data_IF_872212959342
#
_entry.id   IF_872212959342
#
_cell.length_a   1.000
_cell.length_b   1.000
_cell.length_c   1.000
_cell.angle_alpha   90.00
_cell.angle_beta   90.00
_cell.angle_gamma   90.00
#
_symmetry.space_group_name_H-M   'P 1'
#
loop_
_entity.id
_entity.type
_entity.pdbx_description
1 polymer ?
#
# COMPACT_ATOMS: atom_id res chain seq x y z
N UNK A 1 16.69 16.53 7.77
CA UNK A 1 16.25 16.01 9.34
C UNK A 1 16.48 14.60 9.21
N UNK A 2 17.10 14.04 10.81
CA UNK A 2 17.03 12.86 11.01
C UNK A 2 15.86 12.22 11.98
N UNK A 3 15.80 10.50 11.46
CA UNK A 3 14.41 10.35 11.68
C UNK A 3 14.81 9.35 12.86
N UNK A 4 15.16 10.08 13.96
CA UNK A 4 15.68 9.72 15.53
C UNK A 4 16.68 9.19 15.49
N UNK A 5 17.78 9.41 16.24
CA UNK A 5 19.19 9.02 16.89
C UNK A 5 20.07 9.86 15.96
N UNK A 6 21.08 9.16 15.68
CA UNK A 6 22.46 10.01 15.08
C UNK A 6 22.65 9.53 13.66
N UNK A 7 22.05 8.46 13.40
CA UNK A 7 22.61 7.79 12.05
C UNK A 7 21.74 7.92 10.75
N UNK A 8 20.42 7.67 11.32
CA UNK A 8 19.33 7.54 9.88
C UNK A 8 18.50 8.77 10.11
N UNK A 9 18.88 8.71 7.82
CA UNK A 9 18.12 9.94 7.21
C UNK A 9 16.72 9.54 7.32
N UNK A 10 15.77 10.58 7.26
CA UNK A 10 14.86 10.72 6.72
C UNK A 10 14.31 10.18 5.48
N UNK A 11 13.44 9.17 4.93
CA UNK A 11 13.15 8.99 3.83
C UNK A 11 11.44 9.71 3.61
N UNK A 12 11.62 9.81 2.57
CA UNK A 12 10.75 10.40 1.78
C UNK A 12 10.16 9.95 0.71
N UNK A 13 8.68 9.28 0.13
CA UNK A 13 8.49 9.30 -1.32
C UNK A 13 7.95 10.41 -1.65
N UNK A 14 8.23 10.58 -3.18
CA UNK A 14 7.87 11.86 -3.79
C UNK A 14 7.24 11.23 -5.03
N UNK A 15 5.68 11.14 -5.61
CA UNK A 15 5.16 10.99 -6.40
C UNK A 15 4.90 12.19 -7.76
N UNK A 16 4.86 11.85 -8.94
CA UNK A 16 4.38 12.79 -10.08
C UNK A 16 3.09 12.23 -10.47
N UNK A 17 2.35 12.77 -11.34
CA UNK A 17 1.13 12.05 -12.28
C UNK A 17 1.85 12.22 -12.91
N UNK A 18 1.93 10.97 -14.12
CA UNK A 18 1.70 10.69 -15.87
C UNK A 18 1.59 12.15 -16.77
N UNK A 19 0.42 12.87 -16.39
CA UNK A 19 0.01 14.23 -17.15
C UNK A 19 0.80 15.43 -16.33
N UNK A 20 1.49 15.40 -15.91
CA UNK A 20 2.75 16.01 -15.85
C UNK A 20 3.98 17.10 -16.80
N UNK A 21 3.56 18.23 -17.10
CA UNK A 21 4.60 18.05 -18.04
C UNK A 21 6.28 18.22 -17.59
N UNK A 22 6.53 17.93 -16.47
CA UNK A 22 8.22 17.64 -16.20
C UNK A 22 8.16 16.06 -16.08
N UNK A 23 7.11 14.91 -16.65
CA UNK A 23 7.10 14.09 -16.51
C UNK A 23 8.32 12.87 -16.88
N UNK A 24 8.76 13.40 -17.64
CA UNK A 24 10.13 12.85 -18.45
C UNK A 24 11.28 12.91 -17.70
N UNK A 25 11.47 14.01 -17.10
CA UNK A 25 12.89 14.67 -16.24
C UNK A 25 12.22 14.03 -15.08
N UNK A 26 11.58 13.56 -14.70
CA UNK A 26 11.49 13.29 -13.42
C UNK A 26 11.81 11.51 -13.23
N UNK A 27 10.94 10.67 -14.75
CA UNK A 27 11.33 9.79 -14.55
C UNK A 27 12.98 8.99 -14.70
N UNK A 28 13.75 10.09 -15.06
CA UNK A 28 15.35 10.28 -15.23
C UNK A 28 15.99 10.72 -14.21
N UNK A 29 15.79 11.45 -13.35
CA UNK A 29 16.11 12.09 -12.74
C UNK A 29 17.22 11.52 -11.58
N UNK A 30 16.39 10.78 -11.34
CA UNK A 30 17.37 9.70 -9.86
C UNK A 30 18.33 8.91 -10.55
N UNK A 31 18.07 8.48 -12.10
CA UNK A 31 19.49 7.44 -13.01
C UNK A 31 20.55 8.55 -13.70
N UNK A 32 19.73 9.71 -13.69
CA UNK A 32 21.14 10.30 -14.25
C UNK A 32 21.90 10.95 -12.82
N UNK A 33 21.33 11.15 -11.56
CA UNK A 33 22.64 11.52 -10.50
C UNK A 33 22.97 9.99 -10.22
N UNK A 34 22.50 9.09 -10.44
CA UNK A 34 23.53 7.55 -10.26
C UNK A 34 24.26 7.40 -10.81
N UNK A 35 24.39 8.22 -12.03
CA UNK A 35 25.69 8.24 -13.06
C UNK A 35 26.57 8.71 -12.63
N UNK A 36 25.97 9.75 -11.76
CA UNK A 36 27.04 11.43 -11.25
C UNK A 36 28.22 10.53 -10.11
N UNK A 37 27.13 9.70 -9.23
CA UNK A 37 27.39 8.84 -8.26
C UNK A 37 28.63 7.33 -9.11
N UNK A 38 28.37 7.25 -9.99
CA UNK A 38 29.26 6.40 -10.42
C UNK A 38 30.08 6.78 -11.22
N UNK A 39 30.25 8.08 -11.59
CA UNK A 39 31.63 8.51 -12.13
C UNK A 39 32.54 8.88 -11.34
N UNK A 40 32.17 9.55 -10.10
CA UNK A 40 33.06 10.00 -9.09
C UNK A 40 33.66 8.65 -8.70
N UNK A 41 32.67 7.45 -7.92
CA UNK A 41 33.51 6.60 -7.78
C UNK A 41 34.28 5.88 -8.50
N UNK A 42 34.27 6.09 -10.26
CA UNK A 42 35.66 5.35 -11.32
C UNK A 42 36.76 6.26 -10.59
N UNK A 43 36.44 8.02 -10.03
CA UNK A 43 37.68 9.09 -9.60
C UNK A 43 38.34 8.44 -8.46
N UNK A 44 37.60 7.40 -7.79
CA UNK A 44 38.34 6.85 -6.13
C UNK A 44 37.63 7.36 -5.23
N UNK A 45 36.49 8.42 -5.38
CA UNK A 45 35.73 8.77 -4.02
C UNK A 45 35.11 7.02 -3.50
N UNK A 46 34.68 7.32 -2.02
CA UNK A 46 34.27 6.00 -1.31
C UNK A 46 32.76 5.51 -2.09
N UNK A 47 32.75 4.70 -2.32
CA UNK A 47 31.41 4.06 -3.05
C UNK A 47 30.50 3.28 -1.87
N UNK A 48 30.79 3.41 -0.58
CA UNK A 48 29.44 3.12 0.53
C UNK A 48 28.39 4.32 -0.05
N UNK A 49 27.26 3.89 0.21
CA UNK A 49 26.05 4.65 0.32
C UNK A 49 26.37 5.56 1.56
N UNK A 50 26.68 5.92 2.45
CA UNK A 50 27.13 7.00 3.03
C UNK A 50 28.00 7.87 2.69
N UNK A 51 29.12 7.41 1.77
CA UNK A 51 30.23 7.97 1.45
C UNK A 51 30.09 9.10 0.65
N UNK A 52 31.37 9.49 0.51
CA UNK A 52 31.20 10.83 -0.25
C UNK A 52 30.94 11.21 -1.95
N UNK A 53 30.86 10.10 -2.62
CA UNK A 53 29.95 10.11 -3.67
C UNK A 53 28.24 9.99 -3.73
N UNK A 54 27.86 9.40 -2.96
CA UNK A 54 26.54 9.32 -2.71
C UNK A 54 25.94 10.86 -2.14
N UNK A 55 27.00 11.28 -1.11
CA UNK A 55 26.39 11.81 -0.41
C UNK A 55 26.27 13.23 -0.84
N UNK A 56 26.69 13.64 -2.01
CA UNK A 56 27.06 14.65 -3.09
C UNK A 56 26.20 14.49 -4.46
N UNK A 57 25.21 13.94 -4.12
CA UNK A 57 24.03 13.52 -5.51
C UNK A 57 22.72 13.99 -5.06
N UNK A 58 21.85 14.17 -5.81
CA UNK A 58 20.42 14.05 -5.16
C UNK A 58 19.77 13.11 -4.87
N UNK A 59 18.52 13.05 -4.44
CA UNK A 59 17.53 12.34 -4.24
C UNK A 59 18.22 10.49 -3.65
N UNK A 60 18.57 10.74 -3.13
CA UNK A 60 19.06 9.36 -2.38
C UNK A 60 18.29 8.94 -1.02
N UNK A 61 17.47 9.93 -0.07
CA UNK A 61 16.83 9.96 0.34
C UNK A 61 15.20 9.86 -0.15
N UNK A 62 14.61 9.93 -0.96
CA UNK A 62 13.59 9.98 -2.03
C UNK A 62 13.33 8.44 -2.80
N UNK A 63 12.61 8.11 -2.63
CA UNK A 63 11.43 7.06 -3.62
C UNK A 63 10.76 7.85 -3.99
N UNK A 64 11.25 8.06 -5.69
CA UNK A 64 9.80 7.98 -6.40
C UNK A 64 9.00 7.65 -7.14
N UNK A 65 7.86 7.80 -7.52
CA UNK A 65 6.38 6.79 -8.29
C UNK A 65 6.65 7.98 -9.02
N UNK A 66 6.16 7.13 -10.41
CA UNK A 66 4.91 7.70 -11.46
C UNK A 66 3.44 7.24 -11.02
N UNK A 67 2.69 8.19 -10.94
CA UNK A 67 1.48 8.19 -10.84
C UNK A 67 0.21 8.19 -12.41
N UNK A 68 0.51 6.47 -12.69
CA UNK A 68 -0.13 6.38 -13.94
C UNK A 68 -1.91 6.32 -14.26
N UNK A 69 -2.51 6.46 -14.79
CA UNK A 69 -4.00 6.30 -14.73
C UNK A 69 -4.08 5.24 -15.66
N UNK A 70 -5.60 4.61 -16.06
CA UNK A 70 -6.52 3.51 -16.97
C UNK A 70 -5.94 4.15 -18.51
N UNK A 71 -6.35 5.37 -18.31
CA UNK A 71 -6.48 6.03 -20.08
C UNK A 71 -4.88 5.99 -20.43
N UNK A 72 -4.04 6.16 -20.03
CA UNK A 72 -2.42 6.37 -19.90
C UNK A 72 -2.46 4.86 -20.49
N UNK A 73 -2.67 3.41 -19.59
CA UNK A 73 -2.46 2.41 -19.71
C UNK A 73 -2.80 1.45 -21.16
N UNK A 74 -4.20 2.10 -20.89
CA UNK A 74 -5.21 2.35 -22.66
C UNK A 74 -3.98 2.79 -23.39
N UNK A 75 -3.68 3.70 -23.39
CA UNK A 75 -2.57 4.80 -24.73
C UNK A 75 -1.37 3.52 -24.90
N UNK A 76 -0.74 3.07 -24.05
CA UNK A 76 0.81 2.60 -24.19
C UNK A 76 0.22 0.94 -24.69
N UNK A 77 -0.89 0.36 -24.72
CA UNK A 77 -1.55 -0.96 -24.94
C UNK A 77 -1.84 -0.57 -26.56
N UNK A 78 -2.51 0.87 -26.98
CA UNK A 78 -2.90 1.18 -28.22
C UNK A 78 -1.72 1.74 -28.74
N UNK A 79 -0.15 2.03 -28.67
CA UNK A 79 0.63 2.36 -29.27
C UNK A 79 0.42 4.11 -29.43
N UNK A 80 -0.25 4.77 -28.51
CA UNK A 80 -0.86 6.51 -28.79
C UNK A 80 -0.10 7.20 -28.01
N UNK A 81 -0.17 8.55 -28.86
CA UNK A 81 0.52 10.02 -28.06
C UNK A 81 -0.75 9.67 -26.58
N UNK A 82 0.89 10.43 -25.98
CA UNK A 82 -0.06 11.01 -24.80
C UNK A 82 0.06 12.49 -24.44
N UNK A 83 -0.92 13.26 -23.89
CA UNK A 83 -0.48 14.41 -24.03
C UNK A 83 -0.39 14.65 -22.43
N UNK A 84 0.64 15.59 -21.99
CA UNK A 84 0.50 16.00 -20.78
C UNK A 84 -0.29 17.18 -20.74
N UNK A 85 -0.04 18.41 -19.30
CA UNK A 85 -1.01 18.96 -19.29
C UNK A 85 -0.24 20.35 -18.62
N UNK A 86 -0.20 21.27 -18.56
CA UNK A 86 0.11 22.34 -17.80
C UNK A 86 -0.38 22.54 -16.58
N UNK A 87 0.46 22.96 -15.52
CA UNK A 87 0.04 22.95 -14.01
C UNK A 87 -0.10 23.91 -13.52
N UNK A 88 0.23 25.02 -14.41
CA UNK A 88 0.29 26.57 -14.07
C UNK A 88 -0.54 27.38 -15.43
N UNK A 89 -1.65 28.26 -15.53
CA UNK A 89 -2.26 29.21 -16.12
C UNK A 89 -0.81 29.81 -16.67
N UNK A 90 0.38 30.20 -16.47
CA UNK A 90 1.08 30.96 -17.11
C UNK A 90 2.82 29.92 -17.48
N UNK A 91 1.78 29.57 -18.70
CA UNK A 91 2.39 28.81 -19.60
C UNK A 91 2.28 28.97 -20.85
N UNK A 92 3.28 29.32 -21.91
CA UNK A 92 2.98 29.72 -23.17
C UNK A 92 3.35 28.37 -24.14
N UNK A 93 2.77 28.05 -25.27
CA UNK A 93 2.47 26.72 -25.83
C UNK A 93 1.72 25.94 -25.73
N UNK A 94 2.25 24.87 -26.75
CA UNK A 94 1.68 22.73 -26.34
C UNK A 94 2.45 22.01 -25.18
N UNK A 95 1.61 21.69 -23.93
CA UNK A 95 2.82 20.88 -23.50
C UNK A 95 3.14 19.86 -23.90
N UNK A 96 4.28 19.30 -23.37
CA UNK A 96 5.03 18.43 -24.27
C UNK A 96 3.72 16.85 -24.57
N UNK A 97 4.13 16.32 -25.84
CA UNK A 97 3.58 15.01 -26.18
C UNK A 97 4.86 13.96 -26.12
N UNK A 98 4.36 12.71 -26.12
CA UNK A 98 5.11 11.89 -25.65
C UNK A 98 4.61 10.20 -26.53
N UNK A 99 5.19 9.44 -27.00
CA UNK A 99 4.67 8.19 -26.96
C UNK A 99 4.51 7.41 -25.90
N UNK A 100 3.54 7.41 -25.51
CA UNK A 100 2.84 6.39 -23.98
C UNK A 100 4.07 5.30 -23.61
N UNK A 101 4.07 4.44 -24.76
CA UNK A 101 5.31 3.14 -24.83
C UNK A 101 6.71 4.14 -24.77
N UNK A 102 6.92 4.32 -24.68
CA UNK A 102 7.99 5.36 -24.39
C UNK A 102 7.95 5.76 -23.12
N UNK A 103 7.54 6.36 -22.35
CA UNK A 103 7.72 6.99 -21.41
C UNK A 103 7.09 5.52 -20.20
N UNK A 104 6.62 4.92 -20.80
CA UNK A 104 6.73 3.44 -19.80
C UNK A 104 8.38 2.36 -19.92
N UNK A 105 8.49 2.56 -21.13
CA UNK A 105 9.93 1.38 -21.51
C UNK A 105 10.89 2.34 -20.30
N UNK A 106 10.28 3.96 -20.72
CA UNK A 106 11.77 4.32 -20.06
C UNK A 106 11.86 4.55 -18.50
N UNK A 107 10.41 4.45 -17.50
CA UNK A 107 9.90 3.83 -16.37
C UNK A 107 10.98 2.78 -15.38
N UNK A 108 10.61 1.70 -17.01
CA UNK A 108 11.45 0.04 -16.64
C UNK A 108 12.75 0.52 -16.59
N UNK A 109 13.25 1.25 -17.82
CA UNK A 109 14.72 1.59 -18.02
C UNK A 109 15.52 1.95 -16.84
N UNK A 110 15.00 3.46 -16.09
CA UNK A 110 15.22 3.87 -14.87
C UNK A 110 15.53 2.94 -14.03
N UNK A 111 14.07 2.55 -13.60
CA UNK A 111 13.63 1.46 -12.49
C UNK A 111 14.55 0.27 -12.31
N UNK A 112 14.78 -0.35 -13.39
CA UNK A 112 16.02 -1.38 -13.71
C UNK A 112 17.62 -0.87 -13.09
N UNK A 113 18.13 0.83 -13.63
CA UNK A 113 19.00 0.61 -13.42
C UNK A 113 19.11 1.36 -12.05
N UNK A 114 17.90 2.03 -11.22
CA UNK A 114 18.36 2.71 -9.72
C UNK A 114 17.60 1.92 -8.78
N UNK A 115 16.56 1.75 -8.91
CA UNK A 115 15.53 1.37 -8.47
C UNK A 115 14.22 1.95 -8.33
N UNK A 116 14.18 3.26 -9.37
CA UNK A 116 13.49 4.07 -9.53
C UNK A 116 13.05 4.45 -10.99
N UNK A 117 11.77 5.26 -11.10
CA UNK A 117 10.79 5.10 -10.08
C UNK A 117 10.15 4.09 -10.26
N UNK A 118 9.28 3.70 -8.86
CA UNK A 118 8.23 2.84 -9.15
C UNK A 118 6.94 3.26 -9.51
N UNK A 119 6.00 2.88 -9.86
CA UNK A 119 4.53 2.81 -10.12
C UNK A 119 3.38 2.77 -9.44
N UNK A 120 2.50 3.82 -9.62
CA UNK A 120 1.35 4.01 -8.86
C UNK A 120 0.42 4.40 -9.74
N UNK A 121 -1.32 3.73 -9.57
CA UNK A 121 -2.23 3.01 -10.01
C UNK A 121 -3.01 4.02 -9.99
N UNK A 122 -3.53 5.36 -9.74
CA UNK A 122 -3.94 6.44 -9.61
C UNK A 122 -5.43 6.42 -9.75
N UNK A 123 -5.80 5.88 -10.66
CA UNK A 123 -7.34 5.19 -10.84
C UNK A 123 -7.63 4.34 -10.06
N UNK A 124 -6.87 3.44 -10.15
CA UNK A 124 -7.44 2.23 -9.63
C UNK A 124 -6.96 2.34 -7.73
N UNK A 125 -6.22 3.37 -7.35
CA UNK A 125 -6.43 3.64 -5.98
C UNK A 125 -7.62 4.73 -5.59
N UNK A 126 -7.62 5.41 -6.34
CA UNK A 126 -9.12 6.03 -5.78
C UNK A 126 -10.42 5.23 -6.21
N UNK A 127 -10.58 4.75 -7.05
CA UNK A 127 -11.30 3.83 -6.95
C UNK A 127 -11.78 2.58 -6.04
N UNK A 128 -10.85 2.29 -5.40
CA UNK A 128 -10.98 1.75 -3.45
C UNK A 128 -10.97 2.45 -2.91
N UNK A 129 -10.82 3.94 -2.59
CA UNK A 129 -10.99 4.75 -1.88
C UNK A 129 -12.46 4.81 -0.84
N UNK A 130 -12.35 4.60 0.45
CA UNK A 130 -13.02 4.98 1.20
C UNK A 130 -14.14 5.81 1.95
N UNK A 131 -13.18 7.26 1.36
CA UNK A 131 -13.42 8.95 1.65
C UNK A 131 -12.90 9.50 0.57
N UNK A 132 -13.66 9.19 -0.78
CA UNK A 132 -13.64 10.43 -1.99
C UNK A 132 -14.08 11.53 -1.78
N UNK A 133 -15.39 11.84 -1.29
CA UNK A 133 -15.78 12.87 -0.90
C UNK A 133 -15.32 14.10 0.36
N UNK A 134 -14.04 13.19 0.95
CA UNK A 134 -13.20 14.05 1.78
C UNK A 134 -12.23 14.72 1.05
N UNK A 135 -11.75 13.96 -0.28
CA UNK A 135 -10.64 14.50 -1.13
C UNK A 135 -10.23 13.04 -1.56
N UNK A 136 -9.47 13.66 -2.87
CA UNK A 136 -8.46 12.28 -3.80
C UNK A 136 -7.21 12.03 -3.00
N UNK A 137 -6.89 11.08 -3.01
CA UNK A 137 -5.73 10.27 -2.39
C UNK A 137 -5.03 10.52 -3.54
N UNK A 138 -3.91 11.39 -2.99
CA UNK A 138 -2.90 12.15 -4.01
C UNK A 138 -1.54 11.58 -4.03
N UNK A 139 -1.04 10.66 -2.79
CA UNK A 139 0.45 10.27 -2.37
C UNK A 139 -0.34 9.20 -1.95
N UNK A 140 0.97 7.94 -1.35
CA UNK A 140 1.46 7.25 -0.54
C UNK A 140 2.18 7.83 0.45
N UNK A 141 2.53 7.22 1.54
CA UNK A 141 3.67 6.70 2.86
C UNK A 141 5.09 6.22 1.21
N UNK A 142 6.23 6.79 2.42
CA UNK A 142 7.49 6.37 2.13
C UNK A 142 8.10 4.72 1.44
N UNK A 143 6.78 3.77 1.88
CA UNK A 143 7.21 1.80 1.81
C UNK A 143 5.86 1.75 0.57
N UNK A 144 5.06 2.88 0.24
CA UNK A 144 3.66 2.62 -1.07
C UNK A 144 2.47 1.86 -0.26
N UNK A 145 2.53 1.44 0.70
CA UNK A 145 1.40 0.73 1.23
C UNK A 145 0.31 1.30 1.64
N UNK A 146 0.31 2.19 2.30
CA UNK A 146 -0.37 3.34 3.13
C UNK A 146 -0.86 4.26 1.48
N UNK A 147 -2.70 4.23 1.59
CA UNK A 147 -2.92 4.71 0.43
C UNK A 147 -4.10 5.66 0.89
N UNK A 148 -4.35 6.69 1.51
CA UNK A 148 -5.02 7.35 2.13
C UNK A 148 -5.37 8.92 2.01
N UNK A 149 -5.56 9.55 3.00
CA UNK A 149 -6.08 11.10 2.85
C UNK A 149 -4.73 11.86 3.32
N UNK A 150 -4.82 13.19 2.56
CA UNK A 150 -3.14 14.15 2.63
C UNK A 150 -3.32 13.83 4.24
N UNK A 151 -2.33 14.30 4.66
CA UNK A 151 -1.61 14.83 5.84
C UNK A 151 -2.62 13.62 6.97
N UNK A 152 -2.39 12.47 6.93
CA UNK A 152 -2.38 11.10 8.08
C UNK A 152 -1.56 10.26 7.99
N UNK A 153 -1.94 9.81 9.25
CA UNK A 153 -0.81 8.99 10.07
C UNK A 153 -1.72 7.67 9.97
N UNK A 154 -0.46 6.23 10.22
CA UNK A 154 -1.01 4.89 10.34
C UNK A 154 -0.21 4.61 11.28
N UNK A 155 -1.49 3.51 12.31
CA UNK A 155 -0.98 2.33 13.06
C UNK A 155 -0.59 1.32 12.56
N UNK A 156 0.36 0.80 12.62
CA UNK A 156 0.90 -0.15 11.73
C UNK A 156 1.16 -1.20 12.99
N UNK A 157 0.70 -2.46 12.30
CA UNK A 157 1.10 -3.97 13.48
C UNK A 157 0.98 -5.24 12.04
N UNK A 158 1.39 -6.17 12.44
CA UNK A 158 1.72 -6.95 11.40
C UNK A 158 1.56 -8.49 12.06
N UNK A 159 0.92 -9.61 11.66
CA UNK A 159 0.35 -10.68 11.86
C UNK A 159 1.56 -11.71 11.79
N UNK A 160 1.87 -12.67 11.85
CA UNK A 160 2.90 -13.76 11.81
C UNK A 160 1.91 -15.06 11.44
N UNK A 161 2.12 -14.85 9.72
CA UNK A 161 1.09 -16.38 9.70
C UNK A 161 1.55 -18.00 9.89
N UNK A 162 2.75 -17.79 9.75
CA UNK A 162 2.97 -19.27 10.39
C UNK A 162 2.57 -20.11 11.96
N UNK A 163 2.04 -18.79 12.77
CA UNK A 163 1.41 -19.45 13.86
C UNK A 163 0.61 -19.58 14.12
N UNK A 164 -0.58 -19.80 13.06
CA UNK A 164 -1.63 -20.37 12.27
C UNK A 164 -1.77 -21.55 11.65
N UNK A 165 -0.61 -22.35 10.91
CA UNK A 165 -0.31 -23.33 10.56
C UNK A 165 -0.66 -24.40 11.39
N UNK A 166 -1.46 -24.96 11.20
CA UNK A 166 -1.80 -26.15 12.60
C UNK A 166 -0.71 -27.77 11.83
N UNK A 167 -0.61 -28.56 13.26
CA UNK A 167 0.29 -29.57 12.67
C UNK A 167 -0.32 -30.74 11.65
N UNK A 168 -1.27 -30.61 11.70
CA UNK A 168 -2.05 -31.75 10.17
C UNK A 168 -1.62 -30.85 9.29
N UNK A 169 -1.28 -29.85 9.04
CA UNK A 169 -1.38 -28.45 7.73
C UNK A 169 -2.33 -27.54 7.51
N UNK A 170 -3.41 -27.73 7.87
CA UNK A 170 -4.39 -26.75 7.74
C UNK A 170 -4.20 -25.52 8.54
N UNK A 171 -4.80 -24.31 8.15
CA UNK A 171 -4.73 -23.04 8.62
C UNK A 171 -5.85 -22.90 9.89
N UNK A 172 -5.46 -22.26 11.03
CA UNK A 172 -6.31 -21.68 12.19
C UNK A 172 -7.01 -20.73 11.31
N UNK A 173 -8.44 -20.64 10.80
CA UNK A 173 -9.10 -19.78 10.95
C UNK A 173 -9.43 -18.78 12.00
N UNK A 174 -9.84 -19.58 12.87
CA UNK A 174 -10.82 -18.69 14.01
C UNK A 174 -9.43 -18.35 14.69
N UNK A 175 -8.40 -18.92 14.96
CA UNK A 175 -7.46 -18.54 15.92
C UNK A 175 -7.09 -16.77 15.05
N UNK A 176 -6.67 -17.23 13.73
CA UNK A 176 -6.97 -16.02 12.99
C UNK A 176 -7.33 -14.38 13.05
N UNK A 177 -8.50 -14.96 12.97
CA UNK A 177 -9.45 -13.97 13.14
C UNK A 177 -9.50 -13.09 14.48
N UNK A 178 -9.50 -14.05 15.16
CA UNK A 178 -9.36 -13.61 16.66
C UNK A 178 -7.88 -12.59 17.08
N UNK A 179 -6.97 -13.23 16.50
CA UNK A 179 -6.10 -12.16 16.30
C UNK A 179 -6.04 -11.60 16.04
N UNK A 180 -6.57 -11.32 14.72
CA UNK A 180 -6.85 -10.15 13.93
C UNK A 180 -7.76 -9.22 14.68
N UNK A 181 -9.02 -9.24 15.24
CA UNK A 181 -9.61 -8.72 15.86
C UNK A 181 -8.99 -8.11 17.10
N UNK A 182 -8.27 -8.66 18.02
CA UNK A 182 -7.68 -8.67 18.98
C UNK A 182 -6.47 -7.36 18.42
N UNK A 183 -5.39 -7.38 17.71
CA UNK A 183 -4.45 -6.32 17.19
C UNK A 183 -5.66 -5.03 16.42
N UNK A 184 -6.19 -5.22 15.93
CA UNK A 184 -6.94 -4.28 15.53
C UNK A 184 -7.86 -3.46 16.57
N UNK A 185 -8.47 -3.76 17.45
CA UNK A 185 -8.95 -2.89 18.63
C UNK A 185 -7.79 -2.26 19.43
N UNK A 186 -6.92 -2.91 19.84
CA UNK A 186 -5.62 -2.36 20.10
C UNK A 186 -4.75 -1.67 19.36
N UNK A 187 -5.17 -1.45 17.76
CA UNK A 187 -4.28 -0.19 17.23
C UNK A 187 -5.31 0.71 17.17
N UNK A 188 -7.11 0.48 17.12
CA UNK A 188 -7.64 1.06 17.14
C UNK A 188 -8.17 2.06 19.14
N UNK A 189 -7.61 1.71 19.93
CA UNK A 189 -7.46 2.38 21.07
C UNK A 189 -6.31 3.45 21.00
N UNK A 190 -4.91 2.92 20.32
CA UNK A 190 -3.84 3.49 20.14
C UNK A 190 -4.04 5.26 19.42
N UNK A 191 -5.19 5.17 18.51
CA UNK A 191 -5.50 6.82 17.92
C UNK A 191 -5.46 7.61 18.73
N UNK A 192 -6.21 7.12 19.81
CA UNK A 192 -7.19 8.47 20.93
C UNK A 192 -5.78 8.77 21.94
N UNK A 193 -5.01 8.08 22.11
CA UNK A 193 -3.71 8.19 22.93
C UNK A 193 -2.34 8.46 22.30
N UNK A 194 -2.51 8.61 21.04
CA UNK A 194 -1.44 8.99 19.94
C UNK A 194 -0.45 10.30 20.32
N UNK A 195 0.23 10.99 19.78
CA UNK A 195 1.18 11.89 19.58
C UNK A 195 1.04 12.31 18.01
N UNK A 196 0.84 13.18 17.65
CA UNK A 196 1.17 13.17 15.93
C UNK A 196 2.02 15.43 16.05
N UNK A 197 2.71 14.95 14.89
CA UNK A 197 3.85 15.69 14.42
C UNK A 197 3.06 17.23 14.21
N UNK A 198 2.01 17.24 13.61
CA UNK A 198 1.72 18.17 13.08
C UNK A 198 -0.08 18.62 13.52
N UNK A 199 -0.62 19.70 13.32
CA UNK A 199 -2.09 19.63 13.90
C UNK A 199 -3.02 18.92 13.11
N UNK A 200 -2.50 19.68 11.80
CA UNK A 200 -3.83 18.74 10.56
C UNK A 200 -3.38 17.17 10.98
N UNK A 201 -2.56 16.92 10.84
CA UNK A 201 -2.10 15.52 11.13
C UNK A 201 -3.17 14.47 12.32
N UNK A 202 -3.14 15.26 13.50
CA UNK A 202 -3.63 15.23 14.79
C UNK A 202 -5.24 14.63 13.89
N UNK A 203 -6.01 16.18 13.90
CA UNK A 203 -7.07 16.08 13.73
C UNK A 203 -7.81 15.10 12.49
N UNK A 204 -7.16 14.72 11.05
CA UNK A 204 -7.47 13.64 10.26
C UNK A 204 -7.53 12.38 11.15
N UNK A 205 -6.20 12.01 11.73
CA UNK A 205 -5.84 10.80 11.94
C UNK A 205 -7.14 10.29 12.86
N UNK A 206 -7.77 11.36 14.14
CA UNK A 206 -8.92 11.03 14.72
C UNK A 206 -9.86 11.76 13.80
N UNK A 207 -10.61 11.89 12.79
CA UNK A 207 -11.55 12.42 12.63
C UNK A 207 -11.46 10.85 11.64
N UNK A 208 -10.64 10.20 11.20
CA UNK A 208 -10.74 9.02 10.09
C UNK A 208 -10.05 7.96 10.73
N UNK A 209 -9.57 8.16 11.93
CA UNK A 209 -9.12 7.15 12.62
C UNK A 209 -8.19 5.62 11.83
N UNK A 210 -7.12 5.84 10.70
CA UNK A 210 -6.35 5.15 9.55
C UNK A 210 -5.66 4.65 10.41
N UNK A 211 -5.54 2.69 10.14
CA UNK A 211 -5.24 2.18 10.86
C UNK A 211 -4.55 0.88 9.86
N UNK A 212 -3.50 0.33 10.16
CA UNK A 212 -2.28 -0.68 9.19
C UNK A 212 -2.50 -1.90 9.70
N UNK A 213 -3.24 -2.93 9.54
CA UNK A 213 -2.89 -4.10 10.10
C UNK A 213 -2.49 -4.83 8.53
N UNK A 214 -1.26 -5.80 8.91
CA UNK A 214 -1.13 -6.31 8.26
C UNK A 214 -0.69 -8.25 8.42
N UNK A 215 0.01 -8.51 7.66
CA UNK A 215 1.04 -9.96 7.97
C UNK A 215 2.28 -10.38 7.30
N UNK A 216 2.99 -11.24 7.95
CA UNK A 216 3.92 -11.40 7.34
C UNK A 216 4.56 -13.11 7.18
N UNK A 217 5.34 -13.64 6.56
CA UNK A 217 5.74 -14.87 6.63
C UNK A 217 4.30 -15.51 5.43
N UNK A 218 4.09 -15.21 4.82
CA UNK A 218 3.21 -15.60 3.22
C UNK A 218 4.36 -16.80 2.37
N UNK A 219 5.17 -16.34 2.15
CA UNK A 219 6.26 -17.43 1.18
C UNK A 219 6.82 -18.92 2.29
N UNK A 220 6.38 -18.55 3.08
CA UNK A 220 6.80 -19.80 3.95
C UNK A 220 6.03 -20.77 4.58
N UNK A 221 4.65 -19.58 4.86
CA UNK A 221 3.14 -20.87 4.38
C UNK A 221 3.13 -21.10 3.33
N UNK A 222 2.67 -20.54 2.15
CA UNK A 222 2.85 -21.14 0.82
C UNK A 222 3.71 -22.11 0.55
N UNK A 223 4.95 -22.23 0.66
CA UNK A 223 5.87 -23.45 0.65
C UNK A 223 5.73 -24.70 1.50
N UNK A 224 5.60 -24.62 2.91
CA UNK A 224 5.16 -25.41 3.66
C UNK A 224 3.62 -26.05 3.46
N UNK A 225 2.64 -25.52 2.59
CA UNK A 225 1.57 -25.89 2.46
C UNK A 225 1.72 -26.75 0.83
N UNK A 226 3.01 -27.21 0.36
CA UNK A 226 3.60 -27.80 -0.71
C UNK A 226 3.08 -27.12 -2.20
N UNK A 227 2.84 -25.79 -2.18
CA UNK A 227 2.58 -25.25 -3.32
C UNK A 227 3.48 -23.87 -4.21
N UNK A 228 4.22 -24.17 -4.87
CA UNK A 228 4.51 -23.27 -5.63
C UNK A 228 4.33 -21.95 -5.23
N UNK A 229 5.18 -20.71 -5.36
CA UNK A 229 5.00 -19.54 -5.13
C UNK A 229 4.24 -19.21 -6.00
N UNK A 230 4.11 -19.37 -7.72
CA UNK A 230 3.74 -18.37 -8.96
C UNK A 230 2.39 -19.73 -9.09
N UNK A 231 2.19 -20.35 -8.35
CA UNK A 231 0.81 -21.12 -8.94
C UNK A 231 -0.47 -20.70 -8.63
N UNK A 232 -1.23 -21.52 -9.57
CA UNK A 232 -2.56 -20.78 -9.01
C UNK A 232 -3.45 -21.56 -7.62
N UNK A 233 -2.77 -22.70 -6.66
CA UNK A 233 -3.10 -22.77 -5.51
C UNK A 233 -3.12 -22.03 -4.55
N UNK A 234 -1.44 -20.91 -4.86
CA UNK A 234 -0.89 -20.37 -3.95
C UNK A 234 -1.57 -18.76 -3.81
N UNK A 235 -2.09 -18.83 -5.44
CA UNK A 235 -2.49 -17.38 -5.71
C UNK A 235 -3.82 -17.17 -5.14
N UNK A 236 -4.76 -18.65 -5.07
CA UNK A 236 -5.98 -18.75 -4.57
C UNK A 236 -5.93 -18.45 -2.68
N UNK A 237 -4.70 -19.25 -2.35
CA UNK A 237 -4.32 -19.37 -0.80
C UNK A 237 -4.34 -17.67 -0.51
N UNK A 238 -3.49 -16.95 -0.96
CA UNK A 238 -3.40 -15.94 -0.70
C UNK A 238 -4.05 -14.69 -0.77
N UNK A 239 -5.23 -14.75 -1.99
CA UNK A 239 -6.16 -14.36 -1.96
C UNK A 239 -7.53 -14.62 -0.29
N UNK A 240 -7.34 -15.75 -0.35
CA UNK A 240 -8.35 -15.89 0.96
C UNK A 240 -7.87 -15.64 1.64
N UNK A 241 -6.18 -15.86 2.34
CA UNK A 241 -5.87 -15.08 4.00
C UNK A 241 -5.71 -13.80 3.90
N UNK A 242 -5.60 -13.05 2.42
CA UNK A 242 -5.60 -11.71 2.73
C UNK A 242 -7.25 -11.22 2.65
N UNK A 243 -7.95 -11.60 1.92
CA UNK A 243 -9.69 -11.63 2.90
C UNK A 243 -10.25 -11.65 3.91
N UNK A 244 -9.64 -12.74 4.34
CA UNK A 244 -9.90 -13.24 6.36
C UNK A 244 -9.28 -12.18 6.65
N UNK A 245 -8.05 -12.04 6.32
CA UNK A 245 -7.43 -10.42 7.02
C UNK A 245 -8.18 -9.07 7.13
N UNK A 246 -8.55 -8.74 6.12
CA UNK A 246 -9.03 -7.29 5.85
C UNK A 246 -10.89 -7.36 6.01
N UNK A 247 -11.39 -8.78 6.13
CA UNK A 247 -12.85 -8.83 6.30
C UNK A 247 -12.88 -9.09 8.20
N UNK A 248 -11.91 -9.58 8.39
CA UNK A 248 -11.81 -9.87 10.20
C UNK A 248 -11.74 -8.47 10.84
N UNK A 249 -11.43 -7.70 10.13
CA UNK A 249 -10.68 -6.06 10.79
C UNK A 249 -11.78 -5.16 10.74
N UNK A 250 -12.71 -5.23 9.38
CA UNK A 250 -13.51 -4.37 9.24
C UNK A 250 -15.31 -4.90 9.51
N UNK A 251 -14.99 -6.13 10.07
CA UNK A 251 -16.33 -6.37 11.00
C UNK A 251 -15.99 -6.52 12.14
N UNK A 252 -14.86 -6.22 12.78
CA UNK A 252 -14.68 -5.79 14.31
C UNK A 252 -14.89 -4.40 14.02
N UNK A 253 -14.48 -3.69 13.48
CA UNK A 253 -14.57 -1.91 13.07
C UNK A 253 -16.66 -1.39 13.00
N UNK A 254 -16.71 -2.52 12.25
CA UNK A 254 -18.46 -2.15 12.09
C UNK A 254 -19.45 -2.42 13.48
N UNK A 255 -18.74 -3.63 14.32
CA UNK A 255 -19.38 -4.33 15.77
C UNK A 255 -18.92 -3.10 16.51
N UNK A 256 -17.58 -2.40 16.24
CA UNK A 256 -17.18 -1.19 17.17
C UNK A 256 -18.09 -0.31 16.77
N UNK A 257 -18.40 0.13 15.93
CA UNK A 257 -19.09 1.68 15.41
C UNK A 257 -20.77 1.03 16.00
N UNK A 258 -20.93 0.40 16.28
CA UNK A 258 -22.76 -0.14 16.60
C UNK A 258 -22.65 -0.12 18.37
N UNK A 259 -21.29 0.10 18.79
CA UNK A 259 -21.33 0.72 20.09
C UNK A 259 -20.83 1.87 20.26
N UNK A 260 -19.75 2.70 19.45
CA UNK A 260 -18.79 3.79 19.89
C UNK A 260 -19.41 4.92 18.94
N UNK A 261 -20.03 4.80 17.92
CA UNK A 261 -20.15 5.27 16.31
C UNK A 261 -19.30 5.12 15.46
N UNK A 262 -19.35 5.61 14.13
CA UNK A 262 -18.41 5.40 13.54
C UNK A 262 -17.65 6.35 13.68
N UNK A 263 -16.24 6.49 12.40
CA UNK A 263 -15.58 7.63 12.53
C UNK A 263 -16.67 8.92 11.80
N UNK A 264 -15.81 10.09 12.25
CA UNK A 264 -16.57 11.33 11.89
C UNK A 264 -16.90 11.50 10.62
N UNK A 265 -15.47 11.43 9.66
CA UNK A 265 -15.88 11.85 8.69
C UNK A 265 -17.04 10.49 7.48
N UNK A 266 -17.57 9.64 8.28
CA UNK A 266 -18.00 8.82 7.62
C UNK A 266 -19.53 8.79 6.88
N UNK A 267 -20.11 9.58 7.63
CA UNK A 267 -21.61 9.88 6.79
C UNK A 267 -21.53 10.54 5.65
N UNK A 268 -20.89 11.96 5.48
CA UNK A 268 -20.36 12.17 4.74
C UNK A 268 -19.88 11.22 3.19
N UNK A 269 -18.99 10.09 3.30
CA UNK A 269 -18.97 9.19 3.12
C UNK A 269 -19.44 7.94 2.88
N UNK A 270 -21.04 7.55 3.50
CA UNK A 270 -21.10 6.43 3.70
C UNK A 270 -21.29 5.49 2.52
N UNK A 271 -22.08 5.67 1.18
CA UNK A 271 -22.11 5.35 0.00
C UNK A 271 -20.57 5.13 -0.95
N UNK A 272 -19.62 5.93 -0.89
CA UNK A 272 -18.28 5.36 -0.69
C UNK A 272 -17.54 4.18 -0.38
N UNK A 273 -17.77 4.14 1.23
CA UNK A 273 -17.35 3.37 1.50
C UNK A 273 -18.21 1.71 1.92
N UNK A 274 -19.43 1.76 2.04
CA UNK A 274 -20.22 0.92 1.38
C UNK A 274 -19.93 -0.06 0.28
N UNK A 275 -19.72 1.13 -0.93
CA UNK A 275 -19.88 0.27 -2.22
C UNK A 275 -18.13 -0.30 -2.41
N UNK A 276 -17.07 0.18 -1.36
CA UNK A 276 -15.74 -0.61 -1.42
C UNK A 276 -16.15 -2.03 -0.80
N UNK A 277 -16.96 -1.85 0.58
CA UNK A 277 -16.59 -2.90 1.35
C UNK A 277 -17.55 -4.22 0.26
N UNK A 278 -18.30 -3.86 -0.56
CA UNK A 278 -19.38 -4.74 -1.26
C UNK A 278 -18.10 -5.26 -2.58
N UNK A 279 -17.18 -4.23 -3.17
CA UNK A 279 -16.16 -4.63 -4.22
C UNK A 279 -15.28 -5.77 -3.59
N UNK A 280 -14.84 -5.61 -2.32
CA UNK A 280 -14.52 -6.33 -1.68
C UNK A 280 -14.69 -7.50 -1.18
N UNK A 281 -15.83 -7.62 -1.14
CA UNK A 281 -16.87 -8.74 -0.69
C UNK A 281 -16.93 -9.52 -2.26
N UNK A 282 -17.65 -8.84 -3.23
CA UNK A 282 -17.73 -9.58 -4.96
C UNK A 282 -16.10 -9.63 -5.49
N UNK A 283 -15.00 -9.59 -4.89
CA UNK A 283 -13.43 -9.97 -4.96
C UNK A 283 -13.33 -11.20 -4.51
N UNK A 284 -13.93 -11.89 -3.37
CA UNK A 284 -13.96 -13.06 -2.81
C UNK A 284 -14.55 -14.17 -3.53
N UNK A 285 -15.57 -13.91 -4.25
CA UNK A 285 -15.86 -14.67 -5.16
C UNK A 285 -15.06 -15.01 -6.38
N UNK A 286 -14.47 -14.04 -7.11
CA UNK A 286 -13.46 -14.06 -7.93
C UNK A 286 -12.03 -14.38 -7.39
N UNK A 287 -11.64 -14.89 -6.12
CA UNK A 287 -10.47 -16.02 -5.81
C UNK A 287 -10.69 -17.54 -6.41
N UNK A 288 -9.76 -17.79 -6.67
CA UNK A 288 -9.65 -19.02 -8.02
C UNK A 288 -9.58 -20.53 -7.10
N UNK A 289 -10.68 -21.15 -7.66
CA UNK A 289 -10.98 -22.66 -6.67
C UNK A 289 -9.80 -23.72 -6.61
N UNK A 290 -8.67 -23.75 -7.47
CA UNK A 290 -7.60 -24.25 -7.50
C UNK A 290 -6.92 -24.39 -5.54
N UNK A 291 -6.82 -23.41 -4.74
CA UNK A 291 -6.54 -23.25 -3.22
C UNK A 291 -7.35 -24.05 -2.63
N UNK A 292 -7.09 -23.90 -1.23
CA UNK A 292 -8.03 -24.65 -0.14
C UNK A 292 -9.50 -23.92 0.25
N UNK A 293 -10.62 -24.90 -0.75
CA UNK A 293 -11.86 -24.18 -0.23
C UNK A 293 -12.43 -23.77 0.69
N UNK A 294 -11.87 -24.46 2.16
CA UNK A 294 -12.78 -24.15 3.33
C UNK A 294 -12.28 -22.64 3.88
N UNK A 295 -11.02 -22.55 3.28
CA UNK A 295 -10.70 -20.54 2.99
C UNK A 295 -11.16 -19.66 2.49
N UNK A 296 -11.45 -19.62 1.16
CA UNK A 296 -12.25 -19.22 -0.16
C UNK A 296 -13.84 -19.33 1.01
N UNK A 297 -14.28 -20.56 1.35
CA UNK A 297 -15.79 -20.11 1.75
C UNK A 297 -15.82 -19.62 3.27
N UNK A 298 -15.01 -19.77 4.25
CA UNK A 298 -14.95 -18.86 5.24
C UNK A 298 -14.70 -17.28 5.23
N UNK A 299 -13.98 -17.13 4.39
CA UNK A 299 -13.69 -15.45 3.20
C UNK A 299 -15.08 -14.71 2.92
N UNK A 300 -16.22 -15.90 2.70
CA UNK A 300 -17.04 -15.75 1.81
C UNK A 300 -18.03 -15.07 2.73
N UNK A 301 -18.37 -16.14 3.89
CA UNK A 301 -19.31 -15.95 5.01
C UNK A 301 -18.95 -14.88 5.62
N UNK A 302 -17.37 -14.70 5.82
CA UNK A 302 -17.17 -13.53 6.97
C UNK A 302 -17.65 -12.20 6.05
N UNK A 303 -17.55 -11.79 4.91
CA UNK A 303 -17.81 -10.80 3.81
C UNK A 303 -19.01 -10.32 3.85
N UNK A 304 -20.39 -11.04 3.68
CA UNK A 304 -21.34 -11.12 3.68
C UNK A 304 -21.83 -10.23 5.17
N UNK A 305 -21.43 -10.65 6.61
CA UNK A 305 -21.36 -10.25 7.86
C UNK A 305 -20.93 -8.99 7.93
N UNK A 306 -19.65 -8.39 6.99
CA UNK A 306 -19.07 -7.17 6.97
C UNK A 306 -20.17 -6.52 6.49
N UNK A 307 -20.30 -6.48 5.39
CA UNK A 307 -21.33 -6.08 4.71
C UNK A 307 -22.81 -5.42 5.03
N UNK A 308 -23.53 -6.89 5.78
CA UNK A 308 -24.69 -6.80 6.60
C UNK A 308 -24.78 -5.20 7.80
N UNK A 309 -23.46 -6.14 8.45
CA UNK A 309 -23.10 -5.02 10.04
C UNK A 309 -22.40 -3.48 9.33
N UNK A 310 -21.91 -3.43 8.54
CA UNK A 310 -22.01 -1.91 8.03
C UNK A 310 -22.35 -1.22 7.12
N UNK A 311 -23.93 -1.61 6.57
CA UNK A 311 -24.62 -1.09 6.11
C UNK A 311 -25.41 -0.61 7.45
N UNK A 312 -25.80 -1.28 7.94
CA UNK A 312 -26.56 -1.30 9.50
C UNK A 312 -25.80 -0.17 10.61
N UNK A 313 -24.50 -0.59 10.83
CA UNK A 313 -24.02 0.67 11.69
C UNK A 313 -23.08 1.63 11.26
N UNK A 314 -22.07 1.48 9.93
CA UNK A 314 -21.49 1.85 9.57
C UNK A 314 -19.63 1.13 10.15
N UNK A 315 -18.66 2.41 10.36
CA UNK A 315 -17.44 1.45 10.28
C UNK A 315 -16.86 2.23 11.41
N UNK A 316 -15.98 1.99 12.20
CA UNK A 316 -15.29 3.03 13.37
C UNK A 316 -13.66 3.61 12.36
N UNK A 317 -13.51 2.51 11.38
CA UNK A 317 -12.07 3.22 10.98
C UNK A 317 -12.39 3.04 9.17
N UNK A 318 -11.66 4.32 8.38
CA UNK A 318 -11.68 4.33 7.24
C UNK A 318 -10.48 3.79 6.74
N UNK A 319 -9.78 3.22 7.63
CA UNK A 319 -8.67 2.55 6.15
C UNK A 319 -8.46 1.56 7.75
N UNK A 320 -8.30 0.13 6.93
CA UNK A 320 -8.28 -1.03 8.13
C UNK A 320 -7.09 -1.75 8.21
N UNK A 321 -6.58 -2.17 6.79
CA UNK A 321 -5.32 -2.87 6.74
C UNK A 321 -4.06 -2.11 5.43
N UNK A 322 -2.95 -2.84 5.89
CA UNK A 322 -1.66 -2.29 5.10
C UNK A 322 -1.03 -3.59 5.02
N UNK A 323 -0.13 -4.07 3.79
CA UNK A 323 0.94 -4.77 3.52
C UNK A 323 1.98 -4.23 3.81
N UNK A 324 2.50 -3.76 4.86
CA UNK A 324 3.75 -2.83 5.06
C UNK A 324 5.09 -3.86 5.11
N UNK A 325 6.23 -3.69 4.68
CA UNK A 325 7.52 -4.35 4.78
C UNK A 325 8.13 -4.38 6.24
N UNK A 326 8.12 -5.71 6.59
CA UNK A 326 8.22 -6.21 7.54
C UNK A 326 9.55 -6.42 8.33
N UNK A 327 10.46 -5.72 7.70
CA UNK A 327 11.75 -5.63 7.30
C UNK A 327 12.68 -5.84 8.44
N UNK A 328 12.58 -5.02 10.00
CA UNK A 328 12.87 -5.76 11.14
C UNK A 328 11.84 -6.10 11.93
N UNK A 329 10.79 -6.23 12.30
CA UNK A 329 9.86 -7.32 13.01
C UNK A 329 9.51 -8.63 12.21
N UNK A 330 9.88 -8.80 11.38
CA UNK A 330 10.26 -9.94 10.86
C UNK A 330 10.69 -11.19 11.50
N UNK A 331 12.70 -9.99 11.71
CA UNK A 331 13.21 -11.23 12.65
C UNK A 331 12.98 -11.34 13.63
N UNK A 332 12.42 -10.80 14.45
CA UNK A 332 11.65 -10.33 15.98
C UNK A 332 10.58 -11.50 16.16
N UNK A 333 9.79 -11.17 15.24
CA UNK A 333 8.86 -12.34 14.91
C UNK A 333 9.21 -14.15 14.29
N UNK A 334 10.69 -13.84 14.53
CA UNK A 334 11.25 -15.48 13.84
C UNK A 334 10.79 -15.87 12.53
N UNK A 335 10.36 -14.84 10.96
CA UNK A 335 9.85 -14.92 10.11
C UNK A 335 11.16 -15.22 9.18
N UNK A 336 10.57 -16.32 8.51
CA UNK A 336 11.53 -17.00 7.32
C UNK A 336 11.38 -16.19 6.13
N UNK A 337 10.62 -15.06 5.53
CA UNK A 337 9.92 -13.94 4.66
C UNK A 337 9.29 -12.78 5.24
N UNK A 338 10.02 -11.95 4.48
CA UNK A 338 9.81 -10.61 5.44
C UNK A 338 8.38 -9.73 4.98
N UNK A 339 7.34 -10.56 4.61
CA UNK A 339 6.03 -9.77 3.88
C UNK A 339 5.25 -10.94 3.45
N UNK A 340 4.85 -10.13 1.86
CA UNK A 340 3.99 -11.05 1.07
C UNK A 340 5.28 -11.85 0.50
N UNK A 341 6.45 -11.18 0.67
CA UNK A 341 7.29 -12.09 -0.34
C UNK A 341 7.69 -13.43 -0.26
N UNK A 342 8.16 -14.23 -1.28
CA UNK A 342 8.41 -15.77 -1.57
C UNK A 342 9.97 -15.45 -0.54
N UNK A 343 9.80 -16.68 -0.47
CA UNK A 343 11.45 -17.32 0.28
C UNK A 343 12.14 -17.71 -0.92
#
# INVERSE_FOLDING_TARGET
VKSGGKTRRAAKMQSLKVTHPDVLEFIECKWNEEQKAHALIRQGYEANFNGEAYSSVFFQNANLSVRVTDPFMEAVRDDKQWSTTWVSQKTNGQPPKYQARDLLNRMAECAWNCGDPGVQYDTTINNWHTCPNSGPINASNPCSEYMFLDNTACNLASINLMKFRQPDGLFDIDGFQAACRLYFIAQEILVGHASYPTEEIAENSHLYRPLGLGYSNLGSLIMTAGHAYDSDPARSMCGAITSLLHGSVNLTSAEMAGVVGPFEGFESNREPMLNVMRMHRDAVEKIDDSGPQYLKQAASNLWDKVVELGERYGYRNAQATVLAPTGTIAFLMDCDTTGIEPD
#
